data_IF_698106363945
#
_entry.id   IF_698106363945
#
_cell.length_a   1.000
_cell.length_b   1.000
_cell.length_c   1.000
_cell.angle_alpha   90.00
_cell.angle_beta   90.00
_cell.angle_gamma   90.00
#
_symmetry.space_group_name_H-M   'P 1'
#
loop_
_entity.id
_entity.type
_entity.pdbx_description
1 polymer ?
#
# COMPACT_ATOMS: atom_id res chain seq x y z
N UNK A 1 13.15 -4.78 -5.47
CA UNK A 1 12.62 -4.81 -6.66
C UNK A 1 11.34 -6.34 -6.92
N UNK A 2 12.72 -7.42 -7.29
CA UNK A 2 11.90 -8.68 -7.61
C UNK A 2 10.89 -9.26 -6.53
N UNK A 3 10.71 -8.78 -5.55
CA UNK A 3 9.93 -9.28 -4.23
C UNK A 3 8.73 -8.65 -4.30
N UNK A 4 8.88 -6.88 -4.97
CA UNK A 4 7.53 -6.20 -5.45
C UNK A 4 7.04 -7.15 -6.38
N UNK A 5 7.85 -7.69 -7.34
CA UNK A 5 7.39 -8.22 -8.42
C UNK A 5 6.31 -9.09 -8.48
N UNK A 6 7.15 -10.00 -7.49
CA UNK A 6 6.18 -11.33 -7.02
C UNK A 6 4.46 -11.03 -6.45
N UNK A 7 4.31 -9.19 -5.75
CA UNK A 7 2.96 -9.62 -5.28
C UNK A 7 2.16 -8.75 -7.18
N UNK A 8 1.11 -9.69 -6.86
CA UNK A 8 0.16 -9.12 -7.97
C UNK A 8 -0.41 -7.68 -7.88
N UNK A 9 -0.65 -7.09 -6.96
CA UNK A 9 -1.41 -5.98 -6.59
C UNK A 9 0.04 -4.76 -7.20
N UNK A 10 0.85 -4.78 -6.56
CA UNK A 10 1.86 -3.87 -7.32
C UNK A 10 2.57 -4.39 -8.80
N UNK A 11 2.96 -5.34 -8.68
CA UNK A 11 3.15 -6.29 -10.01
C UNK A 11 1.96 -5.48 -11.55
N UNK A 12 1.05 -5.17 -11.47
CA UNK A 12 0.31 -4.86 -12.16
C UNK A 12 0.15 -2.97 -12.09
N UNK A 13 0.86 -2.59 -11.48
CA UNK A 13 1.41 -0.83 -11.81
C UNK A 13 2.43 -0.57 -11.22
N UNK A 14 3.03 -0.45 -12.21
CA UNK A 14 4.64 0.54 -12.36
C UNK A 14 4.74 1.24 -11.17
N UNK A 15 3.94 2.41 -11.45
CA UNK A 15 4.23 3.96 -10.46
C UNK A 15 4.41 3.46 -9.12
N UNK A 16 2.91 2.63 -8.70
CA UNK A 16 2.91 2.29 -7.40
C UNK A 16 4.35 1.49 -7.17
N UNK A 17 4.92 0.25 -7.54
CA UNK A 17 5.36 -0.59 -7.55
C UNK A 17 6.77 0.52 -7.42
N UNK A 18 7.44 1.39 -8.04
CA UNK A 18 8.49 2.52 -8.05
C UNK A 18 8.31 3.16 -6.52
N UNK A 19 7.13 4.00 -6.62
CA UNK A 19 7.03 4.33 -5.48
C UNK A 19 7.17 3.82 -4.33
N UNK A 20 6.82 2.52 -3.95
CA UNK A 20 6.73 1.55 -3.00
C UNK A 20 8.51 1.11 -2.82
N UNK A 21 9.41 0.91 -3.95
CA UNK A 21 10.31 0.82 -4.20
C UNK A 21 11.54 2.04 -3.14
N UNK A 22 11.00 3.04 -4.08
CA UNK A 22 11.54 4.12 -3.60
C UNK A 22 10.93 4.87 -1.60
N UNK A 23 10.39 4.12 -1.34
CA UNK A 23 10.17 4.52 0.24
C UNK A 23 10.86 3.50 0.97
N UNK A 24 11.45 1.98 0.36
CA UNK A 24 11.84 1.24 0.92
C UNK A 24 13.42 1.31 0.60
N UNK A 25 13.81 1.44 -0.47
CA UNK A 25 15.36 1.81 -1.07
C UNK A 25 14.96 0.59 -1.76
N UNK A 26 16.24 -0.43 -2.40
CA UNK A 26 16.65 -0.90 -3.17
C UNK A 26 17.85 -1.83 -3.07
N UNK A 27 18.30 -2.44 -3.21
CA UNK A 27 19.92 -3.18 -3.68
C UNK A 27 19.58 -3.84 -5.05
N UNK A 28 20.59 -3.44 -5.97
CA UNK A 28 20.72 -3.77 -6.90
C UNK A 28 22.27 -4.78 -7.51
N UNK A 29 21.72 -6.35 -7.41
CA UNK A 29 23.27 -6.75 -7.57
C UNK A 29 23.25 -7.00 -8.66
N UNK A 30 24.13 -6.94 -9.57
CA UNK A 30 24.42 -6.92 -11.24
C UNK A 30 25.44 -9.10 -10.92
N UNK A 31 25.14 -8.99 -12.71
CA UNK A 31 25.76 -10.55 -12.90
C UNK A 31 27.01 -10.60 -12.26
N UNK A 32 27.60 -9.24 -12.10
CA UNK A 32 29.16 -10.00 -11.42
C UNK A 32 29.09 -9.53 -10.43
N UNK A 33 27.96 -9.73 -9.11
CA UNK A 33 27.80 -9.79 -8.02
C UNK A 33 28.17 -8.67 -7.18
N UNK A 34 28.26 -7.17 -8.13
CA UNK A 34 28.55 -6.16 -7.65
C UNK A 34 27.19 -5.42 -7.30
N UNK A 35 27.46 -4.99 -5.80
CA UNK A 35 26.09 -4.10 -4.86
C UNK A 35 25.75 -3.14 -5.29
N UNK A 36 25.14 -2.15 -5.51
CA UNK A 36 24.66 -0.71 -5.78
C UNK A 36 23.44 -0.66 -4.82
N UNK A 37 23.99 0.37 -4.06
CA UNK A 37 22.72 0.94 -2.70
C UNK A 37 22.00 1.66 -2.98
N UNK A 38 21.03 1.55 -3.13
CA UNK A 38 19.79 2.27 -3.75
C UNK A 38 19.19 3.03 -2.34
N UNK A 39 19.59 4.40 -1.65
CA UNK A 39 19.09 4.79 -0.50
C UNK A 39 17.17 4.90 -0.37
N UNK A 40 16.99 4.87 1.20
CA UNK A 40 15.10 5.20 0.91
C UNK A 40 14.69 5.96 1.28
N UNK A 41 14.18 6.49 0.81
CA UNK A 41 13.56 7.96 0.79
C UNK A 41 11.63 7.84 1.91
N UNK A 42 11.83 7.15 2.48
CA UNK A 42 10.95 7.02 4.03
C UNK A 42 11.09 8.42 4.66
N UNK A 43 12.26 9.34 4.87
CA UNK A 43 12.16 10.15 4.89
C UNK A 43 11.79 11.53 4.42
N UNK A 44 11.06 11.14 2.89
CA UNK A 44 9.95 12.14 2.40
C UNK A 44 8.69 11.69 2.92
N UNK A 45 8.29 13.40 3.29
CA UNK A 45 6.68 13.11 3.51
C UNK A 45 6.05 13.35 2.45
N UNK A 46 6.25 14.18 1.12
CA UNK A 46 5.74 14.22 0.59
C UNK A 46 5.81 12.70 -0.40
N UNK A 47 7.11 11.79 -0.63
CA UNK A 47 6.49 10.69 -0.92
C UNK A 47 5.66 9.70 -0.23
N UNK A 48 5.37 10.09 1.11
CA UNK A 48 4.48 9.25 1.65
C UNK A 48 3.05 9.80 1.66
N UNK A 49 2.72 11.00 1.76
CA UNK A 49 1.47 11.36 1.41
C UNK A 49 1.10 11.27 -0.18
N UNK A 50 1.90 11.46 -0.73
CA UNK A 50 1.68 11.27 -2.09
C UNK A 50 0.97 9.76 -2.43
N UNK A 51 1.86 8.84 -1.53
CA UNK A 51 1.58 7.07 -2.00
C UNK A 51 0.51 6.89 -1.20
N UNK A 52 0.12 7.15 -0.06
CA UNK A 52 -1.02 6.95 0.53
C UNK A 52 -2.33 7.70 -0.24
N UNK A 53 -1.74 8.92 -0.72
CA UNK A 53 -2.86 9.99 -1.31
C UNK A 53 -3.48 11.12 -0.55
N UNK A 54 -2.64 11.18 0.82
CA UNK A 54 -3.37 12.32 1.86
C UNK A 54 -3.32 13.31 1.52
N UNK A 55 -4.49 14.32 1.73
CA UNK A 55 -4.75 15.92 1.04
C UNK A 55 -5.41 16.16 -0.27
N UNK A 56 -5.94 17.38 -0.27
CA UNK A 56 -6.27 17.59 -2.15
C UNK A 56 -5.43 18.46 -2.69
N UNK A 57 -5.05 17.52 -4.30
CA UNK A 57 -4.52 18.14 -5.30
C UNK A 57 -3.58 17.29 -6.16
N UNK A 58 -3.13 17.75 -6.84
CA UNK A 58 -1.99 17.41 -7.72
C UNK A 58 -0.71 17.47 -7.03
N UNK A 59 0.17 16.22 -6.62
CA UNK A 59 1.70 16.51 -5.52
C UNK A 59 2.76 16.00 -6.65
N UNK A 60 3.56 16.55 -6.15
CA UNK A 60 4.88 16.36 -7.18
C UNK A 60 5.73 15.66 -5.41
N UNK A 61 6.14 14.45 -6.18
CA UNK A 61 7.36 13.47 -5.28
C UNK A 61 8.77 13.34 -5.75
N UNK A 62 9.48 13.28 -5.21
CA UNK A 62 11.00 12.64 -5.87
C UNK A 62 10.94 11.17 -5.70
N UNK A 63 10.76 10.30 -6.84
CA UNK A 63 11.00 8.71 -6.51
C UNK A 63 12.31 8.54 -7.32
N UNK A 64 12.40 7.05 -6.88
CA UNK A 64 13.23 6.19 -7.73
C UNK A 64 12.97 5.42 -8.81
N UNK A 65 12.88 5.93 -10.22
CA UNK A 65 12.24 5.15 -11.37
C UNK A 65 13.58 4.32 -11.88
N UNK A 66 12.83 3.20 -12.59
CA UNK A 66 14.06 2.46 -13.42
C UNK A 66 14.05 2.58 -15.02
N UNK A 67 15.38 2.75 -15.78
CA UNK A 67 15.56 3.37 -16.84
C UNK A 67 15.51 1.81 -17.74
N UNK A 68 15.79 1.03 -17.49
CA UNK A 68 15.67 -0.50 -18.31
C UNK A 68 14.92 -1.38 -18.54
N UNK A 69 13.38 -0.37 -18.08
CA UNK A 69 12.26 -2.10 -18.21
C UNK A 69 11.75 -2.37 -19.35
N UNK A 70 12.14 -1.89 -20.75
CA UNK A 70 11.61 -2.88 -21.46
C UNK A 70 12.53 -4.07 -21.50
N UNK A 71 13.20 -4.48 -20.96
CA UNK A 71 14.31 -5.89 -20.97
C UNK A 71 13.93 -6.51 -20.10
N UNK A 72 13.02 -7.35 -20.12
CA UNK A 72 12.60 -8.28 -18.63
C UNK A 72 12.44 -7.82 -16.81
N UNK A 73 12.17 -6.66 -17.02
CA UNK A 73 11.27 -6.10 -15.77
C UNK A 73 12.46 -5.91 -14.58
N UNK A 74 13.76 -5.91 -15.16
CA UNK A 74 15.15 -6.88 -14.10
C UNK A 74 14.91 -5.08 -13.16
N UNK A 75 14.92 -4.08 -13.42
CA UNK A 75 15.18 -2.66 -12.72
C UNK A 75 16.79 -2.81 -12.17
N UNK A 76 17.45 -2.76 -13.57
CA UNK A 76 18.63 -2.67 -13.23
C UNK A 76 19.24 -1.44 -12.56
N UNK A 77 18.86 -0.74 -13.58
CA UNK A 77 19.26 0.65 -13.81
C UNK A 77 17.92 2.03 -13.51
N UNK A 78 18.55 2.77 -12.02
CA UNK A 78 17.76 3.59 -11.62
C UNK A 78 17.89 5.08 -11.49
N UNK A 79 16.65 6.15 -11.56
CA UNK A 79 17.23 7.57 -11.83
C UNK A 79 16.64 8.28 -10.13
N UNK A 80 16.59 9.18 -9.99
CA UNK A 80 16.08 9.65 -9.21
C UNK A 80 15.10 11.06 -10.04
N UNK A 81 14.13 10.45 -10.18
CA UNK A 81 13.17 11.60 -11.16
C UNK A 81 11.88 12.18 -10.00
N UNK A 82 12.06 13.63 -10.02
CA UNK A 82 10.63 14.35 -9.76
C UNK A 82 9.49 13.86 -10.44
N UNK A 83 8.54 13.79 -10.16
CA UNK A 83 7.16 13.36 -10.52
C UNK A 83 5.76 13.86 -10.32
N UNK A 84 5.37 13.98 -11.25
CA UNK A 84 4.17 14.35 -10.90
C UNK A 84 3.04 13.19 -10.89
N UNK A 85 2.06 13.04 -9.73
CA UNK A 85 1.37 12.04 -9.27
C UNK A 85 -0.05 12.36 -9.73
N UNK A 86 -0.97 12.05 -10.42
CA UNK A 86 -2.11 12.44 -10.25
C UNK A 86 -2.75 11.80 -8.87
N UNK A 87 -4.12 12.07 -8.40
CA UNK A 87 -4.97 11.22 -7.69
C UNK A 87 -5.36 10.06 -8.00
N UNK A 88 -5.92 9.43 -9.35
CA UNK A 88 -5.68 8.28 -9.47
C UNK A 88 -4.85 7.36 -9.46
N UNK A 89 -3.27 7.58 -9.41
CA UNK A 89 -2.38 6.72 -9.23
C UNK A 89 -1.96 6.89 -7.54
N UNK A 90 -2.59 6.91 -6.44
CA UNK A 90 -2.70 7.25 -5.23
C UNK A 90 -2.86 5.57 -4.93
N UNK A 91 -2.85 5.32 -3.59
CA UNK A 91 -2.92 3.92 -3.00
C UNK A 91 -4.67 3.94 -2.75
N UNK A 92 -5.03 5.27 -2.08
CA UNK A 92 -6.22 5.74 -1.77
C UNK A 92 -7.04 5.74 -2.84
N UNK A 93 -6.84 6.50 -3.86
CA UNK A 93 -7.75 6.29 -4.91
C UNK A 93 -8.04 4.62 -5.53
N UNK A 94 -7.02 4.07 -5.60
CA UNK A 94 -7.35 2.16 -6.08
C UNK A 94 -7.99 1.68 -5.01
N UNK A 95 -7.91 1.94 -4.03
CA UNK A 95 -8.92 0.74 -2.88
C UNK A 95 -10.48 1.88 -3.17
N UNK A 96 -10.42 2.55 -2.79
CA UNK A 96 -11.78 3.62 -3.08
C UNK A 96 -12.25 3.07 -4.57
N UNK A 97 -11.89 2.77 -5.48
CA UNK A 97 -12.95 1.92 -6.55
C UNK A 97 -13.05 0.77 -6.41
N UNK A 98 -12.35 -0.15 -6.06
CA UNK A 98 -12.32 -1.34 -5.59
C UNK A 98 -13.74 -1.18 -4.63
N UNK A 99 -13.75 -0.39 -3.68
CA UNK A 99 -14.94 -0.69 -2.64
C UNK A 99 -16.00 -0.33 -3.06
N UNK A 100 -16.22 0.71 -4.18
CA UNK A 100 -16.93 1.37 -4.52
C UNK A 100 -17.82 0.54 -5.68
N UNK A 101 -16.96 -0.43 -6.52
CA UNK A 101 -16.80 -1.46 -7.36
C UNK A 101 -17.81 -2.61 -6.37
N UNK A 102 -17.26 -3.13 -5.20
CA UNK A 102 -17.53 -4.34 -4.32
C UNK A 102 -19.33 -3.36 -4.00
N UNK A 103 -19.38 -2.47 -3.16
CA UNK A 103 -20.41 -1.41 -2.82
C UNK A 103 -21.76 -1.90 -4.09
N UNK A 104 -21.08 -1.39 -5.10
CA UNK A 104 -22.35 -1.36 -6.64
C UNK A 104 -22.88 -2.59 -6.68
N UNK A 105 -21.99 -3.73 -6.71
CA UNK A 105 -21.98 -5.42 -6.77
C UNK A 105 -22.91 -5.52 -5.63
N UNK A 106 -22.81 -5.21 -4.51
CA UNK A 106 -23.21 -5.85 -2.89
C UNK A 106 -25.16 -5.28 -3.27
N UNK A 107 -24.88 -3.87 -3.85
CA UNK A 107 -26.22 -3.30 -3.65
C UNK A 107 -27.44 -3.88 -4.76
N UNK A 108 -26.67 -4.37 -5.83
CA UNK A 108 -27.31 -5.02 -7.10
C UNK A 108 -27.44 -6.81 -6.88
N UNK A 109 -27.11 -7.21 -5.69
CA UNK A 109 -27.10 -8.44 -5.38
C UNK A 109 -25.96 -9.40 -6.53
N UNK A 110 -24.61 -8.90 -7.28
CA UNK A 110 -23.94 -9.60 -8.07
C UNK A 110 -22.68 -9.80 -7.39
N UNK A 111 -21.77 -10.85 -7.74
CA UNK A 111 -20.67 -11.74 -7.37
C UNK A 111 -19.51 -10.53 -7.35
N UNK A 112 -18.87 -10.31 -6.17
CA UNK A 112 -17.20 -10.07 -6.36
C UNK A 112 -16.46 -10.56 -7.82
N UNK A 113 -15.73 -10.14 -8.37
CA UNK A 113 -14.94 -10.76 -9.23
C UNK A 113 -13.25 -10.87 -8.90
N UNK A 114 -12.52 -11.54 -9.82
CA UNK A 114 -11.41 -12.20 -9.21
C UNK A 114 -10.39 -10.73 -8.51
N UNK A 115 -10.55 -9.49 -9.01
CA UNK A 115 -9.82 -8.03 -8.53
C UNK A 115 -10.19 -7.63 -7.02
N UNK A 116 -11.75 -7.76 -6.64
CA UNK A 116 -12.39 -7.62 -5.64
C UNK A 116 -12.01 -8.51 -4.74
N UNK A 117 -11.69 -9.78 -5.00
CA UNK A 117 -11.97 -11.30 -4.17
C UNK A 117 -10.53 -11.26 -3.64
N UNK A 118 -9.36 -10.75 -4.61
CA UNK A 118 -8.14 -10.54 -4.29
C UNK A 118 -7.71 -9.73 -3.59
N UNK A 119 -8.70 -8.59 -3.56
CA UNK A 119 -8.35 -7.40 -2.82
C UNK A 119 -8.61 -8.15 -1.38
N UNK A 120 -10.26 -8.26 -1.24
CA UNK A 120 -10.89 -9.17 -0.02
C UNK A 120 -9.65 -9.81 0.47
N UNK A 121 -8.98 -10.68 0.13
CA UNK A 121 -8.11 -11.48 0.80
C UNK A 121 -6.80 -10.88 1.49
N UNK A 122 -6.29 -9.77 0.90
CA UNK A 122 -5.52 -9.01 1.03
C UNK A 122 -5.53 -7.77 2.30
N UNK A 123 -6.60 -7.56 2.43
CA UNK A 123 -6.53 -6.60 3.29
C UNK A 123 -7.26 -7.23 4.49
N UNK A 124 -6.97 -6.57 5.85
CA UNK A 124 -7.17 -7.43 7.47
C UNK A 124 -8.80 -6.66 7.66
N UNK A 125 -8.94 -6.06 7.12
CA UNK A 125 -10.07 -4.82 7.66
C UNK A 125 -11.72 -5.12 6.85
N UNK A 126 -12.93 -5.49 7.24
CA UNK A 126 -13.68 -5.97 7.19
C UNK A 126 -14.70 -5.83 6.42
N UNK A 127 -13.93 -5.40 4.78
CA UNK A 127 -14.46 -4.72 3.69
C UNK A 127 -16.31 -4.62 3.60
N UNK A 128 -16.71 -6.23 3.48
CA UNK A 128 -17.97 -6.61 3.57
C UNK A 128 -19.39 -6.12 4.31
N UNK A 129 -18.25 -6.27 5.74
CA UNK A 129 -19.23 -5.74 6.97
C UNK A 129 -19.50 -4.54 7.01
N UNK A 130 -18.15 -3.91 6.87
CA UNK A 130 -18.79 -2.35 6.76
C UNK A 130 -19.39 -1.78 5.60
N UNK A 131 -19.58 -2.15 4.49
CA UNK A 131 -20.46 -1.74 3.39
C UNK A 131 -21.66 -2.52 3.47
N UNK A 132 -22.51 -3.74 3.88
CA UNK A 132 -23.43 -4.06 4.27
C UNK A 132 -24.29 -2.69 5.58
N UNK A 133 -23.32 -2.38 6.37
CA UNK A 133 -23.99 -1.55 7.38
C UNK A 133 -23.94 -0.03 6.85
N UNK A 134 -23.31 0.20 5.75
CA UNK A 134 -23.37 1.70 5.26
C UNK A 134 -24.43 1.68 4.88
N UNK A 135 -24.85 0.97 3.57
CA UNK A 135 -26.09 0.29 2.86
C UNK A 135 -27.67 0.67 4.01
N UNK A 136 -27.08 -0.03 5.52
CA UNK A 136 -28.35 -0.55 5.87
C UNK A 136 -28.88 0.61 6.60
N UNK A 137 -27.82 1.92 7.47
CA UNK A 137 -27.79 2.78 7.99
C UNK A 137 -28.70 4.36 7.72
N UNK A 138 -28.52 4.20 6.24
CA UNK A 138 -29.21 5.30 5.23
C UNK A 138 -28.43 6.69 6.34
N UNK A 139 -27.49 6.94 7.08
CA UNK A 139 -26.98 7.70 7.30
C UNK A 139 -25.79 8.64 6.98
N UNK A 140 -25.42 9.49 7.00
CA UNK A 140 -24.93 10.48 5.81
C UNK A 140 -24.56 10.11 4.36
N UNK A 141 -23.21 10.91 3.95
CA UNK A 141 -22.96 11.19 2.70
C UNK A 141 -21.36 10.05 2.66
N UNK A 142 -22.42 8.56 2.35
CA UNK A 142 -21.81 6.90 1.89
C UNK A 142 -20.13 7.45 1.12
N UNK A 143 -19.75 8.40 0.67
CA UNK A 143 -18.61 9.15 -0.20
C UNK A 143 -17.42 9.29 0.94
N UNK A 144 -17.81 10.16 1.93
CA UNK A 144 -17.03 10.60 2.65
C UNK A 144 -15.92 9.41 3.58
N UNK A 145 -17.31 8.59 4.02
CA UNK A 145 -17.17 7.30 4.93
C UNK A 145 -16.41 6.01 4.03
N UNK A 146 -16.66 5.92 2.50
CA UNK A 146 -15.80 5.40 1.86
C UNK A 146 -14.27 5.85 1.57
N UNK A 147 -13.78 7.10 1.96
CA UNK A 147 -12.71 7.92 1.16
C UNK A 147 -12.12 7.25 2.97
N UNK A 148 -12.73 7.81 3.98
CA UNK A 148 -11.89 7.76 5.47
C UNK A 148 -11.34 5.98 5.22
N UNK A 149 -12.19 5.29 4.93
CA UNK A 149 -12.46 4.07 5.35
C UNK A 149 -10.81 3.33 4.24
N UNK A 150 -10.90 3.92 2.50
CA UNK A 150 -10.04 3.44 1.62
C UNK A 150 -8.20 3.81 2.68
N UNK A 151 -8.48 5.24 2.72
CA UNK A 151 -7.60 5.20 3.35
C UNK A 151 -6.59 4.51 4.25
N UNK A 152 -7.53 4.03 5.23
CA UNK A 152 -7.12 3.28 6.32
C UNK A 152 -6.78 2.13 5.42
N UNK A 153 -7.47 1.36 5.24
CA UNK A 153 -7.00 0.28 4.11
C UNK A 153 -5.97 0.50 3.49
N UNK A 154 -5.23 1.48 2.71
CA UNK A 154 -4.02 1.99 2.41
C UNK A 154 -3.11 1.98 2.89
N UNK A 155 -3.51 2.14 4.33
CA UNK A 155 -2.10 1.93 5.43
C UNK A 155 -2.36 1.02 5.67
N UNK A 156 -3.60 -0.09 6.16
CA UNK A 156 -3.07 -1.43 6.55
C UNK A 156 -2.48 -1.99 5.50
N UNK A 157 -3.14 -2.12 4.04
CA UNK A 157 -2.04 -2.59 3.20
C UNK A 157 -0.63 -2.94 2.74
N UNK A 158 -0.24 -1.54 3.18
CA UNK A 158 0.99 -0.75 2.73
C UNK A 158 1.68 -1.16 4.16
N UNK A 159 1.39 -1.13 5.44
CA UNK A 159 2.31 -1.40 6.51
C UNK A 159 2.64 -3.04 6.56
N UNK A 160 1.55 -3.65 5.86
CA UNK A 160 1.19 -5.64 6.22
C UNK A 160 2.59 -5.30 4.80
N UNK A 161 1.94 -5.29 3.65
CA UNK A 161 3.33 -5.57 2.68
C UNK A 161 4.75 -5.03 3.42
N UNK A 162 4.90 -3.91 4.13
CA UNK A 162 6.17 -3.73 4.41
C UNK A 162 6.55 -4.74 5.35
N UNK A 163 6.14 -5.28 6.17
CA UNK A 163 6.21 -5.99 7.10
C UNK A 163 6.53 -7.52 6.75
N UNK A 164 5.86 -7.78 5.52
CA UNK A 164 6.23 -8.77 5.00
C UNK A 164 7.33 -8.97 4.49
N UNK A 165 7.74 -7.74 3.33
CA UNK A 165 9.12 -7.75 3.04
C UNK A 165 10.70 -7.85 4.26
N UNK A 166 10.28 -7.70 5.30
CA UNK A 166 10.58 -7.74 6.49
C UNK A 166 11.24 -9.21 6.76
N UNK A 167 9.99 -10.14 6.42
CA UNK A 167 9.96 -11.28 6.90
C UNK A 167 10.69 -12.20 5.37
N UNK A 168 10.41 -12.10 4.40
CA UNK A 168 10.88 -12.41 3.40
C UNK A 168 12.50 -11.92 2.90
N UNK A 169 13.19 -10.77 3.09
CA UNK A 169 14.64 -10.33 3.77
C UNK A 169 14.85 -11.50 4.34
N UNK A 170 14.53 -11.73 5.80
CA UNK A 170 15.34 -12.46 6.74
C UNK A 170 15.01 -13.51 6.07
N UNK A 171 13.89 -14.13 5.84
CA UNK A 171 14.15 -15.46 5.05
C UNK A 171 15.30 -15.69 4.13
N UNK A 172 15.50 -14.62 2.70
CA UNK A 172 16.38 -14.43 1.90
C UNK A 172 17.93 -15.11 2.59
N UNK A 173 18.31 -14.63 3.55
CA UNK A 173 19.29 -14.08 4.16
C UNK A 173 19.43 -15.37 5.23
N UNK A 174 19.11 -15.91 5.57
CA UNK A 174 18.65 -17.08 6.18
C UNK A 174 19.66 -18.35 5.42
N UNK A 175 19.04 -18.25 4.03
CA UNK A 175 20.18 -19.27 2.91
C UNK A 175 21.19 -18.65 1.96
N UNK A 176 21.49 -17.33 2.30
CA UNK A 176 22.56 -16.49 1.35
C UNK A 176 23.54 -16.10 2.49
N UNK A 177 24.61 -16.33 1.51
CA UNK A 177 25.91 -15.57 1.91
C UNK A 177 26.07 -14.09 1.92
N UNK A 178 24.69 -13.92 2.17
CA UNK A 178 24.61 -11.72 2.25
C UNK A 178 25.52 -11.73 3.37
N UNK A 179 26.16 -10.45 3.68
CA UNK A 179 26.41 -9.72 4.28
C UNK A 179 26.12 -9.25 5.21
N UNK A 180 26.42 -9.54 6.95
CA UNK A 180 25.17 -9.11 7.61
C UNK A 180 24.80 -7.90 7.71
N UNK A 181 25.75 -6.72 7.82
CA UNK A 181 25.49 -5.19 7.78
C UNK A 181 24.61 -4.91 6.32
N UNK A 182 24.36 -5.60 5.63
CA UNK A 182 23.90 -5.54 4.35
C UNK A 182 22.08 -5.50 5.04
N UNK A 183 21.54 -6.55 5.64
CA UNK A 183 20.72 -7.24 6.24
C UNK A 183 20.24 -6.34 6.98
N UNK A 184 21.17 -5.78 8.10
CA UNK A 184 20.50 -4.95 8.84
C UNK A 184 20.12 -3.62 8.35
N UNK A 185 20.93 -2.99 7.44
CA UNK A 185 20.71 -2.09 6.84
C UNK A 185 19.33 -2.19 6.19
N UNK A 186 19.18 -3.34 5.27
CA UNK A 186 17.46 -3.10 4.57
C UNK A 186 16.67 -3.18 6.00
N UNK A 187 16.53 -3.98 6.85
CA UNK A 187 15.70 -4.54 7.81
C UNK A 187 15.28 -3.44 8.61
N UNK A 188 16.80 -1.87 8.65
CA UNK A 188 16.54 -0.73 9.21
C UNK A 188 15.46 0.00 8.46
N UNK A 189 15.95 -0.27 7.24
CA UNK A 189 15.12 1.04 6.25
C UNK A 189 13.92 0.47 6.35
N UNK A 190 13.34 -0.37 6.33
CA UNK A 190 11.93 -1.16 6.28
C UNK A 190 11.23 -0.61 7.44
N UNK A 191 12.12 -1.12 8.42
CA UNK A 191 11.71 -0.51 9.75
C UNK A 191 10.88 0.97 10.00
N UNK A 192 11.89 1.57 9.46
CA UNK A 192 11.93 3.01 9.09
C UNK A 192 10.66 3.24 8.35
N UNK A 193 10.58 2.46 7.28
CA UNK A 193 9.02 3.07 6.21
C UNK A 193 7.92 2.85 7.09
N UNK A 194 7.76 1.36 7.51
CA UNK A 194 6.82 1.17 8.71
C UNK A 194 6.30 2.04 9.38
N UNK A 195 7.25 2.24 10.21
CA UNK A 195 6.76 3.51 11.31
C UNK A 195 6.10 5.01 10.52
N UNK A 196 6.64 5.28 9.64
CA UNK A 196 6.24 6.47 8.82
C UNK A 196 5.11 6.42 8.05
N UNK A 197 4.85 5.47 7.93
CA UNK A 197 3.28 4.94 7.02
C UNK A 197 2.10 4.62 8.80
N UNK A 198 2.86 3.89 9.31
CA UNK A 198 1.94 3.97 11.07
C UNK A 198 1.22 5.19 11.17
N UNK A 199 2.78 6.12 11.26
CA UNK A 199 2.76 7.47 12.09
C UNK A 199 1.54 8.33 10.93
N UNK A 200 0.48 8.08 9.82
CA UNK A 200 0.17 8.66 8.71
C UNK A 200 -1.96 8.63 9.26
N UNK A 201 -1.87 9.75 9.76
CA UNK A 201 -3.62 9.95 10.28
C UNK A 201 -3.71 8.75 11.21
N UNK A 202 -3.03 9.12 12.87
CA UNK A 202 -3.74 8.61 13.45
C UNK A 202 -5.05 8.64 14.45
N UNK A 203 -5.50 9.75 13.44
CA UNK A 203 -6.91 10.50 14.16
C UNK A 203 -7.86 9.56 13.20
N UNK A 204 -7.72 9.61 12.20
CA UNK A 204 -9.40 8.58 11.25
C UNK A 204 -8.86 7.13 11.53
N UNK A 205 -7.80 6.24 12.34
CA UNK A 205 -7.74 5.34 12.77
C UNK A 205 -8.51 5.05 13.77
N UNK A 206 -8.76 5.87 14.67
CA UNK A 206 -9.52 5.92 15.90
C UNK A 206 -10.53 6.19 15.42
N UNK A 207 -11.08 7.43 14.87
CA UNK A 207 -12.75 7.65 14.67
C UNK A 207 -12.91 6.30 13.77
N UNK A 208 -12.29 5.67 12.46
CA UNK A 208 -13.42 4.53 12.03
C UNK A 208 -13.13 3.54 12.83
N UNK A 209 -12.62 3.25 14.12
CA UNK A 209 -12.64 2.44 15.12
C UNK A 209 -13.69 2.37 16.22
N UNK A 210 -13.88 3.62 16.08
CA UNK A 210 -15.48 3.86 16.95
C UNK A 210 -16.34 3.78 16.45
N UNK A 211 -16.45 4.29 15.26
CA UNK A 211 -17.74 4.31 14.25
C UNK A 211 -17.86 2.42 14.33
N UNK A 212 -16.89 2.07 13.35
CA UNK A 212 -17.05 0.45 14.30
C UNK A 212 -17.56 -0.60 14.98
N UNK A 213 -17.23 0.14 16.05
CA UNK A 213 -17.52 -0.43 17.16
C UNK A 213 -18.92 -0.30 17.66
N UNK A 214 -18.93 1.08 17.34
CA UNK A 214 -20.61 1.51 17.81
C UNK A 214 -21.45 0.72 16.70
N UNK A 215 -21.16 0.32 15.57
CA UNK A 215 -21.74 -0.63 14.27
C UNK A 215 -22.12 -1.91 14.99
N UNK A 216 -20.54 -2.24 15.64
CA UNK A 216 -20.69 -3.72 16.35
C UNK A 216 -21.89 -3.85 17.31
N UNK A 217 -21.84 -2.91 17.84
CA UNK A 217 -22.94 -2.81 19.21
C UNK A 217 -24.69 -2.70 18.74
N UNK A 218 -24.70 -1.74 17.51
CA UNK A 218 -25.94 -2.14 16.76
C UNK A 218 -26.41 -3.15 16.24
N UNK A 219 -25.66 -3.91 14.99
CA UNK A 219 -25.98 -4.98 14.61
C UNK A 219 -26.22 -6.65 15.87
N UNK A 220 -25.64 -6.02 17.17
CA UNK A 220 -26.08 -7.03 18.12
C UNK A 220 -27.32 -6.73 18.53
N UNK A 221 -27.83 -5.64 18.76
CA UNK A 221 -29.30 -5.31 19.50
C UNK A 221 -30.79 -5.70 18.77
N UNK A 222 -30.18 -5.79 17.58
CA UNK A 222 -31.46 -6.08 16.32
C UNK A 222 -31.79 -7.33 16.03
N UNK A 223 -30.85 -8.25 17.15
CA UNK A 223 -30.96 -10.06 17.95
C UNK A 223 -32.21 -10.11 18.53
#
# INVERSE_FOLDING_TARGET
>A
WSLLQAKSFLNSDQELSEMVMSLTGTLIIDKEGKVTNVPSLAGNADLINVLIGTGNGTRTAKIWRCKDKGTNNQCMQVSLQEITIPEASTLTFKIREIIRSINTKLVNDEKPGNRELNFLSMTSLPVMKFLSVLNSMHYGSTTVDIEEYSMLIAQDLLTNYLTELLTEVSQATAGAELNSDLVKEIQKRINVAVTKVADIDPKVGRKLQEKLALIERMARIEK
#
